data_IF_379467012965
#
_entry.id   IF_379467012965
#
_cell.length_a   1.000
_cell.length_b   1.000
_cell.length_c   1.000
_cell.angle_alpha   90.00
_cell.angle_beta   90.00
_cell.angle_gamma   90.00
#
_symmetry.space_group_name_H-M   'P 1'
#
loop_
_entity.id
_entity.type
_entity.pdbx_description
1 polymer ?
#
# COMPACT_ATOMS: atom_id res chain seq x y z
N UNK A 1 -4.17 -18.62 -7.37
CA UNK A 1 -3.32 -18.95 -8.58
C UNK A 1 -2.75 -17.73 -9.54
N UNK A 2 -1.67 -17.27 -9.66
CA UNK A 2 -0.76 -16.74 -10.18
C UNK A 2 -0.99 -16.34 -11.58
N UNK A 3 -1.30 -15.86 -12.38
CA UNK A 3 -1.30 -15.30 -13.70
C UNK A 3 -0.33 -15.12 -14.60
N UNK A 4 0.50 -15.92 -15.16
CA UNK A 4 1.74 -16.00 -16.09
C UNK A 4 1.51 -15.46 -17.76
N UNK A 5 0.34 -14.99 -17.93
CA UNK A 5 -0.13 -14.08 -19.33
C UNK A 5 -0.26 -13.16 -19.08
N UNK A 6 -0.09 -12.56 -18.19
CA UNK A 6 -0.31 -10.68 -17.81
C UNK A 6 0.98 -10.03 -16.80
N UNK A 7 1.96 -9.36 -17.83
CA UNK A 7 2.59 -9.07 -17.32
C UNK A 7 2.39 -7.53 -16.07
N UNK A 8 1.62 -8.18 -15.07
CA UNK A 8 1.30 -7.13 -14.26
C UNK A 8 1.91 -7.39 -12.77
N UNK A 9 3.65 -7.08 -12.97
CA UNK A 9 4.05 -7.30 -11.67
C UNK A 9 3.45 -7.13 -9.94
N UNK A 10 2.37 -6.18 -9.85
CA UNK A 10 1.59 -5.74 -9.09
C UNK A 10 -0.17 -5.35 -9.91
N UNK A 11 -0.50 -5.79 -9.35
CA UNK A 11 -1.96 -5.65 -9.70
C UNK A 11 -2.29 -4.39 -8.57
N UNK A 12 -1.83 -3.42 -8.54
CA UNK A 12 -2.07 -1.95 -8.01
C UNK A 12 -3.30 -1.46 -8.25
N UNK A 13 -4.23 -1.25 -7.36
CA UNK A 13 -5.69 -1.18 -7.36
C UNK A 13 -6.07 0.44 -6.63
N UNK A 14 -5.66 1.55 -7.16
CA UNK A 14 -4.87 3.37 -6.57
C UNK A 14 -6.49 3.44 -5.58
N UNK A 15 -6.19 3.29 -3.73
CA UNK A 15 -6.83 3.36 -2.62
C UNK A 15 -6.86 5.32 -2.57
N UNK A 16 -8.39 5.40 -1.63
CA UNK A 16 -8.63 6.48 -1.17
C UNK A 16 -7.07 6.80 0.48
N UNK A 17 -6.56 7.82 0.44
CA UNK A 17 -5.77 7.96 1.72
C UNK A 17 -6.70 7.78 2.70
N UNK A 18 -7.63 8.19 2.95
CA UNK A 18 -8.68 8.03 4.12
C UNK A 18 -8.70 6.45 4.22
N UNK A 19 -8.86 5.49 3.49
CA UNK A 19 -8.76 3.91 3.10
C UNK A 19 -7.95 3.37 3.94
N UNK A 20 -6.91 4.24 3.98
CA UNK A 20 -5.52 3.10 4.46
C UNK A 20 -5.58 2.68 5.83
N UNK A 21 -5.29 1.78 6.34
CA UNK A 21 -5.51 0.89 7.23
C UNK A 21 -4.76 2.06 8.46
N UNK A 22 -5.06 2.22 9.74
CA UNK A 22 -4.94 3.26 10.97
C UNK A 22 -3.39 2.61 11.33
N UNK A 23 -3.15 1.18 11.27
CA UNK A 23 -1.86 0.40 11.25
C UNK A 23 -0.99 0.69 10.58
N UNK A 24 -1.07 1.47 9.88
CA UNK A 24 0.21 2.21 8.67
C UNK A 24 0.32 3.67 9.30
N UNK A 25 -0.40 4.17 9.84
CA UNK A 25 0.06 5.49 10.91
C UNK A 25 1.29 5.55 11.96
N UNK A 26 1.05 4.26 12.62
CA UNK A 26 2.10 4.10 13.68
C UNK A 26 3.32 3.15 13.07
N UNK A 27 3.38 3.64 11.84
CA UNK A 27 4.70 3.01 10.90
C UNK A 27 5.19 4.44 10.69
N UNK A 28 4.63 5.38 10.45
CA UNK A 28 5.41 5.99 9.81
C UNK A 28 6.05 6.94 11.34
N UNK A 29 7.63 7.93 10.64
CA UNK A 29 8.12 8.32 11.46
C UNK A 29 7.57 9.68 11.48
N UNK A 30 8.34 10.97 12.64
CA UNK A 30 7.57 12.25 12.71
C UNK A 30 8.28 12.84 11.28
N UNK A 31 7.08 13.77 10.33
CA UNK A 31 6.88 14.56 9.63
C UNK A 31 7.28 13.53 8.34
N UNK A 32 6.85 12.31 8.53
CA UNK A 32 6.24 11.62 7.35
C UNK A 32 4.67 11.44 7.26
N UNK A 33 4.24 11.70 5.65
CA UNK A 33 3.08 12.15 5.50
C UNK A 33 2.71 11.14 3.87
N UNK A 34 1.72 10.46 3.84
CA UNK A 34 1.04 9.56 2.93
C UNK A 34 0.40 10.54 1.49
N UNK A 35 1.12 10.62 0.78
CA UNK A 35 0.96 10.81 -0.82
C UNK A 35 0.00 9.97 -1.69
N UNK A 36 0.33 8.64 -1.67
CA UNK A 36 -0.47 7.72 -2.46
C UNK A 36 -0.40 6.31 -1.97
N UNK A 37 -1.63 5.77 -2.15
CA UNK A 37 -2.14 4.69 -1.24
C UNK A 37 -2.43 3.38 -2.56
N UNK A 38 -2.13 2.18 -2.55
CA UNK A 38 -2.77 1.39 -3.62
C UNK A 38 -2.97 0.01 -2.52
N UNK A 39 -4.06 -0.77 -2.94
CA UNK A 39 -4.79 -2.67 -2.68
C UNK A 39 -3.46 -2.94 -3.38
N UNK A 40 -2.98 -3.92 -2.92
CA UNK A 40 -2.60 -5.12 -4.03
C UNK A 40 -3.62 -5.81 -3.57
N UNK A 41 -3.32 -7.73 -3.99
CA UNK A 41 -4.23 -8.90 -3.31
C UNK A 41 -4.00 -9.22 -1.80
N UNK A 42 -2.89 -8.81 -1.44
CA UNK A 42 -2.48 -9.22 -0.32
C UNK A 42 -2.29 -7.99 0.82
N UNK A 43 -1.65 -6.76 0.50
CA UNK A 43 -0.90 -5.65 1.09
C UNK A 43 -1.73 -4.62 0.62
N UNK A 44 -1.76 -3.36 1.31
CA UNK A 44 -1.78 -2.39 1.65
C UNK A 44 0.19 -1.24 0.40
N UNK A 45 -0.22 -0.69 0.01
CA UNK A 45 1.47 0.10 -0.32
C UNK A 45 1.08 1.00 -0.49
N UNK A 46 1.86 2.22 0.49
CA UNK A 46 1.63 3.18 1.03
C UNK A 46 3.20 4.05 0.48
N UNK A 47 2.88 5.00 -0.37
CA UNK A 47 4.04 6.21 -0.37
C UNK A 47 3.76 7.06 0.04
N UNK A 48 5.04 7.26 0.27
CA UNK A 48 5.13 8.36 1.66
C UNK A 48 6.13 9.62 0.94
N UNK A 49 6.02 10.60 1.70
CA UNK A 49 7.25 11.48 1.16
C UNK A 49 8.84 11.43 1.90
N UNK A 50 9.20 9.73 2.24
CA UNK A 50 10.34 9.68 2.65
C UNK A 50 10.70 8.11 2.17
N UNK A 51 9.85 7.18 2.28
CA UNK A 51 9.66 5.90 1.87
C UNK A 51 8.50 5.02 1.37
N UNK A 52 8.44 3.80 0.93
CA UNK A 52 7.33 3.10 0.90
C UNK A 52 6.84 2.13 1.92
N UNK A 53 5.87 2.31 2.33
CA UNK A 53 5.26 1.41 3.59
C UNK A 53 4.34 -0.32 2.85
N UNK A 54 4.93 -0.88 3.10
CA UNK A 54 4.21 -2.39 2.66
C UNK A 54 3.82 -2.59 3.84
N UNK A 55 2.08 -3.05 3.94
CA UNK A 55 1.60 -3.56 4.89
C UNK A 55 0.72 -4.84 4.71
N UNK A 56 0.91 -6.21 5.07
CA UNK A 56 0.31 -6.99 5.08
C UNK A 56 -1.17 -7.24 5.67
N UNK A 57 -2.38 -6.88 4.62
CA UNK A 57 -3.52 -7.19 4.98
C UNK A 57 -4.11 -8.21 5.85
N UNK A 58 -4.38 -8.91 7.13
CA UNK A 58 -5.49 -9.79 6.98
C UNK A 58 -6.81 -9.90 6.95
N UNK A 59 -7.11 -10.61 6.19
CA UNK A 59 -8.70 -10.78 5.32
C UNK A 59 -9.52 -11.50 6.28
#
# INVERSE_FOLDING_TARGET
MINFNKNTAWNLTLINLNSIHNEVAGLMVNGERPLMAFKTIRDQLVFTNKRIISEYVLV
#
